data_IF_512703348893
#
_entry.id   IF_512703348893
#
_cell.length_a   1.000
_cell.length_b   1.000
_cell.length_c   1.000
_cell.angle_alpha   90.00
_cell.angle_beta   90.00
_cell.angle_gamma   90.00
#
_symmetry.space_group_name_H-M   'P 1'
#
loop_
_entity.id
_entity.type
_entity.pdbx_description
1 polymer ?
#
# COMPACT_ATOMS: atom_id res chain seq x y z
N UNK A 1 4.90 -1.78 8.24
CA UNK A 1 3.82 -0.91 8.32
C UNK A 1 4.51 0.71 7.64
N UNK A 2 4.19 0.97 6.30
CA UNK A 2 4.45 2.57 5.87
C UNK A 2 4.05 3.62 7.20
N UNK A 3 4.56 4.29 7.20
CA UNK A 3 4.29 5.68 8.74
C UNK A 3 4.11 7.18 7.83
N UNK A 4 3.50 6.45 6.50
CA UNK A 4 3.03 7.72 5.68
C UNK A 4 2.13 8.12 5.69
N UNK A 5 1.59 9.39 6.10
CA UNK A 5 0.92 9.94 6.32
C UNK A 5 -1.23 10.10 4.88
N UNK A 6 -0.64 9.90 3.52
CA UNK A 6 -1.47 10.00 2.48
C UNK A 6 -2.10 8.46 2.19
N UNK A 7 -3.01 8.38 2.55
CA UNK A 7 -3.32 7.18 2.16
C UNK A 7 -5.40 7.51 1.45
N UNK A 8 -4.97 6.87 0.45
CA UNK A 8 -6.38 6.86 -0.31
C UNK A 8 -7.20 5.19 -0.28
N UNK A 9 -8.39 5.73 0.14
CA UNK A 9 -8.98 4.77 0.48
C UNK A 9 -9.80 3.85 -1.39
N UNK A 10 -9.11 2.73 -1.06
CA UNK A 10 -9.48 1.83 -2.41
C UNK A 10 -11.27 1.03 -2.91
N UNK A 11 -11.63 1.01 -1.96
CA UNK A 11 -13.23 0.05 -1.90
C UNK A 11 -13.01 -0.75 -0.63
N UNK A 12 -14.11 -1.96 -0.14
CA UNK A 12 -14.36 -2.52 0.50
C UNK A 12 -14.45 -4.04 0.03
N UNK A 13 -14.46 -4.80 0.47
CA UNK A 13 -14.37 -6.74 -0.05
C UNK A 13 -15.30 -7.52 0.76
N UNK A 14 -16.13 -7.91 0.17
CA UNK A 14 -17.28 -8.46 1.12
C UNK A 14 -16.19 -10.32 1.43
N UNK A 15 -16.38 -10.30 2.98
CA UNK A 15 -15.83 -11.51 3.36
C UNK A 15 -17.01 -12.29 4.67
N UNK A 16 -17.10 -13.46 4.69
CA UNK A 16 -18.10 -13.93 5.52
C UNK A 16 -17.81 -13.54 6.80
N UNK A 17 -16.94 -12.94 7.52
CA UNK A 17 -16.64 -12.38 8.85
C UNK A 17 -16.91 -10.65 8.88
N UNK A 18 -17.18 -9.90 7.40
CA UNK A 18 -17.51 -8.50 6.93
C UNK A 18 -16.70 -8.35 6.14
N UNK A 19 -16.12 -6.98 6.02
CA UNK A 19 -15.04 -6.29 4.80
C UNK A 19 -14.12 -6.38 5.38
N UNK A 20 -12.92 -6.68 4.40
CA UNK A 20 -11.84 -6.20 4.19
C UNK A 20 -11.71 -4.89 3.25
N UNK A 21 -11.24 -3.94 4.24
CA UNK A 21 -10.61 -2.63 3.90
C UNK A 21 -9.32 -2.59 3.03
N UNK A 22 -9.37 -1.91 1.95
CA UNK A 22 -8.20 -1.44 1.00
C UNK A 22 -7.93 -0.52 1.08
N UNK A 23 -6.74 0.22 1.20
CA UNK A 23 -5.65 1.53 1.49
C UNK A 23 -4.58 1.32 0.42
N UNK A 24 -4.78 2.67 -0.84
CA UNK A 24 -3.24 2.82 -1.32
C UNK A 24 -2.50 4.19 -0.42
N UNK A 25 -1.13 3.19 -0.35
CA UNK A 25 -0.52 4.46 0.20
C UNK A 25 0.07 5.30 -1.14
N UNK A 26 0.03 7.10 -0.77
CA UNK A 26 -0.03 7.78 -2.18
C UNK A 26 1.66 8.00 -2.49
N UNK A 27 2.39 8.40 -1.36
CA UNK A 27 3.91 8.60 -1.32
C UNK A 27 4.53 7.01 -2.23
N UNK A 28 4.72 5.87 -0.88
CA UNK A 28 5.31 4.34 -1.36
C UNK A 28 4.64 3.48 -2.60
N UNK A 29 3.35 3.97 -2.80
CA UNK A 29 2.40 2.89 -3.58
C UNK A 29 2.08 1.65 -2.74
N UNK A 30 2.27 1.93 -1.55
CA UNK A 30 2.01 0.23 -0.79
C UNK A 30 0.63 -0.22 -0.74
N UNK A 31 0.08 -0.85 -0.76
CA UNK A 31 -1.35 -1.32 -0.35
C UNK A 31 -1.52 -2.33 0.81
N UNK A 32 -2.57 -0.99 2.05
CA UNK A 32 -2.86 -1.73 2.70
C UNK A 32 -3.97 -2.38 3.14
N UNK A 33 -4.15 -3.31 3.74
CA UNK A 33 -5.18 -4.36 3.74
C UNK A 33 -5.85 -4.77 5.18
N UNK A 34 -6.90 -4.28 5.57
CA UNK A 34 -7.54 -4.22 6.88
C UNK A 34 -8.55 -5.01 6.97
N UNK A 35 -8.43 -6.31 7.62
CA UNK A 35 -9.38 -7.35 7.94
C UNK A 35 -10.28 -6.77 8.72
N UNK A 36 -11.71 -7.93 8.59
CA UNK A 36 -12.93 -7.31 9.64
C UNK A 36 -12.05 -7.77 11.19
N UNK A 37 -11.73 -8.13 11.67
CA UNK A 37 -10.63 -8.70 13.01
C UNK A 37 -9.42 -8.16 12.79
N UNK A 38 -9.62 -6.64 12.50
CA UNK A 38 -8.09 -5.62 12.63
C UNK A 38 -6.70 -6.00 12.23
N UNK A 39 -6.90 -7.15 11.58
CA UNK A 39 -5.32 -7.62 11.46
C UNK A 39 -4.87 -6.73 9.91
N UNK A 40 -3.72 -6.55 10.36
CA UNK A 40 -3.38 -5.43 9.05
C UNK A 40 -2.56 -6.21 8.15
N UNK A 41 -2.31 -6.08 7.13
CA UNK A 41 -1.49 -6.75 5.99
C UNK A 41 -1.07 -5.30 4.94
N UNK A 42 0.51 -5.58 4.61
CA UNK A 42 0.86 -4.50 3.66
C UNK A 42 1.95 -5.20 2.56
N UNK A 43 1.05 -4.74 1.58
CA UNK A 43 1.82 -5.45 0.16
C UNK A 43 2.83 -4.18 -0.81
N UNK A 44 3.77 -4.51 -1.21
CA UNK A 44 4.28 -4.13 -1.95
C UNK A 44 4.67 -2.64 -1.40
N UNK A 45 4.99 -1.52 -2.37
CA UNK A 45 5.71 -0.50 -1.82
C UNK A 45 7.06 -0.32 -2.09
N UNK A 46 7.47 0.72 -2.87
CA UNK A 46 9.08 1.07 -2.61
C UNK A 46 9.35 0.92 -1.54
N UNK A 47 10.94 0.66 -1.26
CA UNK A 47 11.82 0.50 -0.12
C UNK A 47 12.61 1.99 -0.70
N UNK A 48 12.43 2.78 0.61
CA UNK A 48 12.86 4.35 -0.25
C UNK A 48 14.12 4.17 -1.03
N UNK A 49 15.14 2.96 -0.77
CA UNK A 49 16.69 2.72 -1.07
C UNK A 49 16.37 2.37 -2.71
N UNK A 50 15.20 1.95 -2.95
CA UNK A 50 15.23 1.06 -4.49
C UNK A 50 14.64 2.42 -5.87
N UNK A 51 14.54 3.64 -5.05
CA UNK A 51 13.89 4.92 -6.07
C UNK A 51 15.67 5.20 -6.79
N UNK A 52 16.47 5.05 -5.97
CA UNK A 52 17.54 5.49 -6.89
C UNK A 52 18.00 4.83 -8.00
N UNK A 53 17.95 3.53 -8.46
CA UNK A 53 18.35 2.50 -9.12
C UNK A 53 17.81 2.73 -10.50
N UNK A 54 15.94 3.22 -10.32
CA UNK A 54 15.27 3.04 -11.76
C UNK A 54 15.28 5.12 -12.19
N UNK A 55 15.54 6.06 -11.47
CA UNK A 55 16.13 7.22 -12.28
C UNK A 55 17.34 7.40 -13.07
N UNK A 56 18.09 6.36 -12.95
CA UNK A 56 19.24 6.53 -13.65
C UNK A 56 19.33 5.39 -15.46
N UNK A 57 17.99 5.18 -15.96
CA UNK A 57 17.90 4.28 -16.73
C UNK A 57 17.14 4.96 -18.05
N UNK A 58 16.30 6.27 -17.87
CA UNK A 58 16.07 6.70 -18.87
C UNK A 58 17.01 8.12 -18.99
N UNK A 59 18.04 7.46 -19.76
CA UNK A 59 19.06 8.82 -20.40
C UNK A 59 19.89 7.52 -21.34
N UNK A 60 19.23 7.30 -22.09
CA UNK A 60 20.13 6.38 -23.08
C UNK A 60 19.06 6.82 -24.40
#
# INVERSE_FOLDING_TARGET
>A
MCNHEKLEYLGGEKTDGGFNQYFKCLECGAVIVVTPGGTVFKIGGRKVEEAKILGMKIVL
#
